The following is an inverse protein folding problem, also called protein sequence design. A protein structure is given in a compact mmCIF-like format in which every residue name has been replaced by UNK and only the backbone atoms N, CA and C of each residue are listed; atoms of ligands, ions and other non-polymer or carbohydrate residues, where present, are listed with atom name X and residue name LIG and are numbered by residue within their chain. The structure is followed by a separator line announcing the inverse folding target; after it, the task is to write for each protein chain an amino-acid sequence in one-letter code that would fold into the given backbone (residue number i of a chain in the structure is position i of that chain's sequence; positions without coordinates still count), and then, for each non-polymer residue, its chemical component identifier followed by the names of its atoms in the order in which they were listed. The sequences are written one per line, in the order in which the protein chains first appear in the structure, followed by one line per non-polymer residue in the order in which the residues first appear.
data_IF_203957902958
#
_entry.id   IF_203957902958
#
_cell.length_a   1.000
_cell.length_b   1.000
_cell.length_c   1.000
_cell.angle_alpha   90.00
_cell.angle_beta   90.00
_cell.angle_gamma   90.00
#
_symmetry.space_group_name_H-M   'P 1'
#
loop_
_entity.id
_entity.type
_entity.pdbx_description
1 polymer ?
#
# COMPACT_ATOMS: atom_id res chain seq x y z
N UNK A 1 -2.95 15.55 -15.57
CA UNK A 1 -4.14 15.40 -14.79
C UNK A 1 -3.02 14.30 -14.16
N UNK A 2 -2.54 14.60 -13.13
CA UNK A 2 -1.75 13.75 -11.92
C UNK A 2 -2.25 12.54 -11.40
N UNK A 3 -2.07 11.38 -11.91
CA UNK A 3 -2.58 10.47 -10.40
C UNK A 3 -1.86 9.95 -9.55
N UNK A 4 -2.06 9.15 -8.09
CA UNK A 4 -1.76 8.62 -7.62
C UNK A 4 -0.48 8.29 -7.67
N UNK A 5 -0.51 7.50 -9.19
CA UNK A 5 1.19 6.69 -9.45
C UNK A 5 2.13 7.56 -9.80
N UNK A 6 1.60 8.62 -10.35
CA UNK A 6 2.63 9.99 -10.69
C UNK A 6 3.16 10.50 -9.15
N UNK A 7 2.01 10.54 -8.55
CA UNK A 7 2.82 11.29 -7.51
C UNK A 7 3.18 10.29 -6.42
N UNK A 8 3.38 8.91 -6.44
CA UNK A 8 4.29 8.30 -5.77
C UNK A 8 5.40 7.87 -6.31
N UNK A 9 5.58 8.08 -8.11
CA UNK A 9 6.65 7.90 -8.73
C UNK A 9 7.24 9.05 -7.80
N UNK A 10 7.09 10.24 -7.93
CA UNK A 10 7.84 11.58 -8.00
C UNK A 10 7.87 11.43 -6.51
N UNK A 11 7.21 11.01 -5.79
CA UNK A 11 8.09 10.78 -4.48
C UNK A 11 9.35 9.51 -3.88
N UNK A 12 9.12 8.86 -4.47
CA UNK A 12 10.68 7.58 -4.70
C UNK A 12 11.26 8.27 -5.33
N UNK A 13 11.72 9.40 -6.37
CA UNK A 13 12.71 9.69 -7.12
C UNK A 13 13.31 11.21 -5.99
N UNK A 14 12.65 11.75 -5.27
CA UNK A 14 12.72 12.73 -4.99
C UNK A 14 13.41 12.30 -3.01
N UNK A 15 13.06 11.29 -3.03
CA UNK A 15 13.05 10.69 -1.77
C UNK A 15 13.31 9.17 -1.22
N UNK A 16 14.81 8.85 -1.15
CA UNK A 16 15.43 7.30 -0.74
C UNK A 16 14.49 6.48 0.31
N UNK A 17 14.11 7.56 1.22
CA UNK A 17 13.31 6.67 2.25
C UNK A 17 11.96 5.66 1.57
N UNK A 18 11.42 6.56 0.57
CA UNK A 18 10.36 5.92 0.00
C UNK A 18 10.88 5.25 -1.16
N UNK A 19 10.37 3.84 -1.53
CA UNK A 19 11.05 3.34 -2.46
C UNK A 19 9.90 2.23 -3.41
N UNK A 20 9.68 1.53 -4.35
CA UNK A 20 9.12 0.81 -4.83
C UNK A 20 9.98 -0.57 -4.90
N UNK A 21 9.05 -1.22 -5.49
CA UNK A 21 9.71 -2.56 -5.90
C UNK A 21 8.59 -3.57 -7.24
N UNK A 22 9.29 -3.76 -8.10
CA UNK A 22 8.84 -3.99 -9.20
C UNK A 22 8.44 -6.33 -9.15
N UNK A 23 7.70 -6.38 -9.10
CA UNK A 23 7.45 -8.16 -8.62
C UNK A 23 6.99 -8.86 -9.83
N UNK A 24 7.59 -9.53 -10.99
CA UNK A 24 6.70 -9.85 -12.21
C UNK A 24 5.93 -11.67 -11.67
N UNK A 25 4.80 -11.62 -11.90
CA UNK A 25 3.90 -12.94 -11.67
C UNK A 25 2.97 -12.87 -12.88
N UNK A 26 2.93 -14.94 -13.23
CA UNK A 26 2.51 -14.98 -14.58
C UNK A 26 2.31 -13.90 -15.48
N UNK A 27 3.56 -13.24 -15.87
CA UNK A 27 3.93 -12.68 -17.04
C UNK A 27 3.22 -10.94 -16.82
N UNK A 28 2.82 -10.95 -15.71
CA UNK A 28 1.86 -9.04 -15.09
C UNK A 28 3.36 -8.77 -14.34
N UNK A 29 3.24 -7.74 -14.80
CA UNK A 29 4.36 -6.87 -14.13
C UNK A 29 3.58 -5.72 -12.95
N UNK A 30 3.94 -6.19 -11.57
CA UNK A 30 3.55 -5.02 -10.44
C UNK A 30 4.32 -4.35 -9.74
N UNK A 31 4.05 -3.15 -9.83
CA UNK A 31 4.64 -2.47 -8.95
C UNK A 31 4.34 -1.92 -7.23
N UNK A 32 5.07 -2.47 -5.95
CA UNK A 32 4.43 -2.09 -5.25
C UNK A 32 5.15 -0.85 -3.91
N UNK A 33 4.53 0.09 -3.80
CA UNK A 33 5.12 1.21 -3.30
C UNK A 33 4.80 1.06 -1.43
N UNK A 34 6.49 1.22 -1.10
CA UNK A 34 6.53 1.35 0.16
C UNK A 34 7.87 2.16 0.78
N UNK A 35 8.31 2.24 1.96
CA UNK A 35 8.87 2.82 2.47
C UNK A 35 10.28 2.51 3.33
N UNK A 36 11.42 2.90 4.16
CA UNK A 36 12.02 2.53 5.12
C UNK A 36 11.97 3.05 6.57
N UNK A 37 12.57 3.39 7.42
CA UNK A 37 12.07 4.44 8.29
C UNK A 37 12.16 6.03 8.14
N UNK A 38 10.82 6.41 7.98
CA UNK A 38 10.37 7.78 7.95
C UNK A 38 9.77 8.45 9.19
N UNK A 39 10.56 9.57 9.32
CA UNK A 39 9.46 10.37 10.50
C UNK A 39 8.16 10.69 9.87
N UNK A 40 7.69 11.18 11.10
CA UNK A 40 5.98 12.10 11.39
C UNK A 40 6.12 13.34 10.00
N UNK A 41 7.07 13.98 9.97
CA UNK A 41 6.92 14.92 9.15
C UNK A 41 7.27 14.82 7.69
N UNK A 42 7.75 13.76 7.52
CA UNK A 42 8.01 13.53 6.24
C UNK A 42 6.96 13.12 5.48
N UNK A 43 6.07 12.25 6.65
CA UNK A 43 4.92 11.71 5.88
C UNK A 43 3.98 13.08 5.60
N UNK A 44 3.81 13.67 6.08
CA UNK A 44 2.68 15.13 6.31
C UNK A 44 3.29 15.85 5.67
N UNK A 45 4.47 16.09 5.06
CA UNK A 45 5.35 17.28 4.48
C UNK A 45 5.08 16.75 2.83
N UNK A 46 4.92 15.65 2.62
CA UNK A 46 5.47 15.41 1.47
C UNK A 46 3.51 14.66 0.76
N UNK A 47 3.73 15.04 -0.33
CA UNK A 47 2.90 14.67 -1.61
C UNK A 47 2.43 12.95 -1.61
N UNK A 48 1.12 12.17 -1.55
CA UNK A 48 1.11 10.78 -1.65
C UNK A 48 1.77 10.10 -0.53
N UNK A 49 2.49 10.51 0.17
CA UNK A 49 3.84 9.38 1.48
C UNK A 49 2.80 8.46 2.15
N UNK A 50 1.78 9.03 2.65
CA UNK A 50 0.55 8.48 3.60
C UNK A 50 0.20 6.87 2.74
N UNK A 51 -0.02 7.09 1.44
CA UNK A 51 -0.10 6.00 0.59
C UNK A 51 0.74 5.28 -0.02
N UNK A 52 2.05 5.27 0.37
CA UNK A 52 3.54 4.51 0.01
C UNK A 52 3.63 3.78 0.83
N UNK A 53 2.20 2.82 1.29
CA UNK A 53 2.51 1.86 2.59
C UNK A 53 1.92 0.79 1.95
N UNK A 54 2.70 -0.26 0.64
CA UNK A 54 2.00 -1.06 -0.03
C UNK A 54 0.68 -0.84 -0.66
N UNK A 55 0.68 0.07 -1.37
CA UNK A 55 0.00 0.48 -2.34
C UNK A 55 0.85 -0.06 -3.56
N UNK A 56 -0.22 -0.94 -4.64
CA UNK A 56 0.41 -2.06 -5.63
C UNK A 56 -0.48 -1.25 -7.00
N UNK A 57 0.16 -1.01 -7.83
CA UNK A 57 -0.01 -1.00 -9.64
C UNK A 57 0.58 -2.06 -10.16
N UNK A 58 -0.47 -2.57 -11.47
CA UNK A 58 -0.35 -3.27 -12.85
C UNK A 58 0.58 -2.28 -13.51
N UNK A 59 1.64 -2.32 -13.86
CA UNK A 59 2.66 -1.50 -14.54
C UNK A 59 3.28 -2.41 -15.67
N UNK A 60 2.14 -3.53 -16.33
CA UNK A 60 2.40 -4.32 -17.66
C UNK A 60 2.24 -3.62 -18.45
N UNK A 61 1.50 -2.61 -19.11
CA UNK A 61 1.15 -1.32 -20.13
C UNK A 61 1.69 0.05 -19.19
N UNK A 62 2.60 0.33 -20.05
CA UNK A 62 3.05 2.12 -19.80
C UNK A 62 1.99 3.05 -19.92
N UNK A 63 1.30 2.72 -20.80
CA UNK A 63 0.10 3.74 -21.13
C UNK A 63 -1.20 3.20 -20.02
N UNK A 64 -0.88 2.41 -19.78
CA UNK A 64 -2.50 2.29 -19.28
C UNK A 64 -2.23 1.94 -17.43
N UNK A 65 -1.55 2.30 -16.48
CA UNK A 65 -1.26 1.64 -15.42
C UNK A 65 -2.37 1.86 -14.41
N UNK A 66 -2.58 0.73 -13.83
CA UNK A 66 -3.83 0.50 -12.84
C UNK A 66 -3.53 -0.25 -11.74
N UNK A 67 -4.09 0.73 -10.63
CA UNK A 67 -4.42 0.73 -9.24
C UNK A 67 -4.95 -0.89 -9.21
N UNK A 68 -4.36 -1.75 -8.56
CA UNK A 68 -5.15 -3.10 -8.61
C UNK A 68 -4.89 -3.25 -6.84
N UNK A 69 -4.31 -2.70 -5.56
CA UNK A 69 -4.45 -2.75 -4.44
C UNK A 69 -4.44 -1.27 -3.85
N UNK A 70 -5.23 -1.29 -2.67
CA UNK A 70 -4.93 0.09 -2.35
C UNK A 70 -5.27 -0.16 -0.54
N UNK A 71 -4.03 -0.74 0.29
CA UNK A 71 -4.37 -0.51 1.50
C UNK A 71 -4.52 1.01 2.31
N UNK A 72 -4.93 0.58 4.16
CA UNK A 72 -4.88 1.97 4.36
C UNK A 72 -3.65 2.71 4.08
N UNK A 73 -3.56 3.91 4.43
CA UNK A 73 -2.60 4.54 4.12
C UNK A 73 -2.08 4.77 5.75
N UNK A 74 -0.94 5.04 5.94
CA UNK A 74 -0.01 5.15 7.26
C UNK A 74 -0.51 5.51 8.81
N UNK A 75 -1.16 5.04 9.17
CA UNK A 75 -1.59 5.86 10.45
C UNK A 75 -0.08 5.95 11.73
N UNK A 76 -0.29 6.46 12.52
CA UNK A 76 0.35 6.98 13.88
C UNK A 76 -0.30 6.88 14.83
N UNK A 77 0.47 6.53 16.03
CA UNK A 77 -0.01 6.38 17.32
C UNK A 77 -0.54 8.05 17.88
N UNK A 78 -1.28 7.86 18.65
CA UNK A 78 -1.94 9.11 19.06
C UNK A 78 -0.95 10.22 19.39
N UNK A 79 -0.31 10.25 19.97
CA UNK A 79 0.61 11.22 20.09
C UNK A 79 2.45 11.38 19.62
N UNK A 80 2.50 10.51 18.57
CA UNK A 80 3.46 10.36 17.82
C UNK A 80 3.39 11.95 16.82
N UNK A 81 4.87 12.34 16.54
CA UNK A 81 5.60 13.29 16.38
C UNK A 81 4.70 14.97 16.99
N UNK A 82 3.85 15.49 15.97
CA UNK A 82 3.31 16.94 16.44
C UNK A 82 2.02 16.66 16.24
N UNK A 83 1.46 15.36 16.30
CA UNK A 83 -0.33 14.94 16.16
C UNK A 83 -1.34 15.64 17.01
N UNK A 84 -1.00 15.62 18.51
CA UNK A 84 -1.74 16.29 19.24
C UNK A 84 -2.17 17.86 19.24
N UNK A 85 -0.76 18.51 19.23
CA UNK A 85 -1.19 20.05 19.18
C UNK A 85 -1.27 20.57 17.53
N UNK A 86 -1.04 19.83 16.44
CA UNK A 86 -1.76 19.99 15.06
C UNK A 86 -3.03 19.56 14.86
N UNK A 87 -2.75 18.66 14.47
CA UNK A 87 -4.32 17.86 14.51
C UNK A 87 -5.60 17.00 15.60
N UNK A 88 -5.12 16.50 16.28
CA UNK A 88 -6.14 15.84 17.88
C UNK A 88 -6.94 16.96 18.34
N UNK A 89 -6.74 17.91 18.70
CA UNK A 89 -7.41 18.84 19.29
C UNK A 89 -8.47 19.20 18.20
N UNK A 90 -8.37 19.55 17.02
CA UNK A 90 -9.09 19.69 15.65
C UNK A 90 -10.16 18.58 15.45
N UNK A 91 -10.19 17.50 15.22
CA UNK A 91 -10.42 15.99 15.53
C UNK A 91 -11.62 15.94 16.40
N UNK A 92 -12.10 14.79 16.33
CA UNK A 92 -12.95 13.99 17.24
C UNK A 92 -12.91 12.60 16.61
N UNK A 93 -13.08 11.64 17.88
CA UNK A 93 -12.86 10.47 18.02
C UNK A 93 -13.97 9.94 17.03
N UNK A 94 -13.86 9.71 16.38
CA UNK A 94 -14.86 9.31 15.19
C UNK A 94 -16.01 7.69 15.71
N UNK A 95 -14.24 6.84 15.84
CA UNK A 95 -14.68 5.63 15.84
C UNK A 95 -13.58 4.39 16.43
N UNK A 96 -13.36 3.49 16.92
CA UNK A 96 -12.70 2.52 17.33
C UNK A 96 -12.72 0.81 17.11
N UNK A 97 -11.51 0.54 16.65
CA UNK A 97 -11.85 -0.65 16.48
C UNK A 97 -10.49 -1.82 17.07
N UNK A 98 -10.98 -2.98 17.53
CA UNK A 98 -9.88 -3.98 18.10
C UNK A 98 -8.42 -3.60 16.63
N UNK A 99 -7.31 -3.71 17.52
CA UNK A 99 -5.98 -3.56 16.51
C UNK A 99 -5.95 -4.74 16.78
N UNK A 100 -5.62 -5.70 16.34
CA UNK A 100 -5.58 -7.10 16.11
C UNK A 100 -3.74 -6.98 15.36
N UNK A 101 -3.16 -8.21 15.94
CA UNK A 101 -1.30 -8.19 16.17
C UNK A 101 -1.16 -8.61 15.06
N UNK A 102 -0.97 -8.80 13.85
CA UNK A 102 -0.84 -9.56 12.51
C UNK A 102 0.07 -8.74 12.00
N UNK A 103 -0.19 -9.59 10.33
CA UNK A 103 0.45 -9.08 9.42
C UNK A 103 -0.63 -8.47 8.37
N UNK A 104 -0.89 -7.19 8.14
CA UNK A 104 -1.48 -7.00 7.38
C UNK A 104 -1.75 -7.49 6.28
N UNK A 105 -2.68 -8.03 5.48
CA UNK A 105 -3.50 -8.64 3.87
C UNK A 105 -4.52 -7.83 3.20
N UNK A 106 -3.70 -7.93 1.90
CA UNK A 106 -4.95 -6.76 1.30
C UNK A 106 -5.13 -7.50 -0.09
N UNK A 107 -6.05 -7.59 -0.42
CA UNK A 107 -6.83 -7.80 -2.12
C UNK A 107 -6.01 -7.05 -3.09
N UNK A 108 -6.45 -8.32 -3.83
CA UNK A 108 -5.74 -7.35 -5.46
C UNK A 108 -6.26 -8.64 -6.99
N UNK A 109 -7.18 -7.90 -7.37
CA UNK A 109 -7.32 -8.92 -8.50
C UNK A 109 -6.00 -9.08 -9.54
N UNK A 110 -6.28 -10.16 -9.98
CA UNK A 110 -4.99 -10.66 -10.42
C UNK A 110 -5.61 -11.31 -12.28
N UNK A 111 -4.88 -10.99 -13.19
CA UNK A 111 -5.68 -11.63 -14.68
C UNK A 111 -4.78 -10.37 -15.37
N UNK A 112 -4.85 -10.91 -16.58
CA UNK A 112 -4.48 -10.03 -17.63
C UNK A 112 -5.52 -9.40 -18.24
N UNK A 113 -6.98 -10.22 -18.37
CA UNK A 113 -8.30 -9.54 -18.93
C UNK A 113 -9.37 -9.19 -17.41
N UNK A 114 -10.17 -8.77 -18.08
CA UNK A 114 -11.66 -8.80 -16.93
C UNK A 114 -12.30 -9.94 -16.65
N UNK A 115 -12.16 -11.07 -17.87
CA UNK A 115 -12.61 -12.06 -17.71
C UNK A 115 -11.83 -12.98 -17.08
N UNK A 116 -10.51 -12.73 -16.67
CA UNK A 116 -9.52 -13.77 -16.27
C UNK A 116 -8.72 -13.27 -14.78
N UNK A 117 -9.51 -12.42 -14.48
CA UNK A 117 -9.33 -12.09 -12.71
C UNK A 117 -9.87 -12.93 -11.73
N UNK A 118 -8.67 -12.91 -11.18
CA UNK A 118 -8.84 -14.28 -9.68
C UNK A 118 -8.26 -13.68 -8.41
N UNK A 119 -9.20 -13.40 -7.32
CA UNK A 119 -9.08 -13.10 -6.39
C UNK A 119 -7.15 -13.25 -5.42
N UNK A 120 -6.75 -12.49 -5.23
CA UNK A 120 -5.30 -12.99 -4.64
C UNK A 120 -5.07 -12.22 -3.80
N UNK A 121 -4.52 -12.85 -3.01
CA UNK A 121 -3.89 -11.81 -1.34
C UNK A 121 -2.46 -11.15 -1.26
N UNK A 122 -2.25 -10.36 -0.65
CA UNK A 122 -0.86 -9.88 -0.41
C UNK A 122 -0.22 -9.63 0.99
N UNK A 123 0.81 -9.28 1.32
CA UNK A 123 1.35 -8.80 2.26
C UNK A 123 1.64 -7.13 2.28
N UNK A 124 2.07 -6.43 2.87
CA UNK A 124 2.60 -5.21 2.56
C UNK A 124 3.26 -4.66 1.60
N UNK A 125 4.59 -5.68 1.34
CA UNK A 125 5.37 -5.88 0.64
C UNK A 125 6.05 -7.32 -0.43
N UNK A 126 4.83 -8.34 -0.41
CA UNK A 126 5.31 -9.84 -0.53
C UNK A 126 4.22 -9.99 -1.19
N UNK A 127 4.02 -11.02 -2.63
CA UNK A 127 3.70 -11.72 -3.29
C UNK A 127 3.30 -13.25 -2.96
N UNK A 128 4.27 -13.57 -1.98
CA UNK A 128 4.83 -15.09 -2.32
C UNK A 128 5.09 -15.19 -0.91
N UNK A 129 5.38 -14.46 0.39
CA UNK A 129 5.51 -14.79 2.10
C UNK A 129 4.74 -15.87 2.44
N UNK A 130 5.10 -16.48 3.49
CA UNK A 130 4.17 -17.20 4.23
C UNK A 130 2.76 -16.92 4.45
N UNK A 131 2.85 -15.85 5.28
CA UNK A 131 1.36 -15.43 5.61
C UNK A 131 0.30 -14.90 4.24
N UNK A 132 1.00 -14.23 2.47
CA UNK A 132 0.14 -14.63 1.60
C UNK A 132 -0.01 -16.04 1.54
N UNK A 133 0.77 -17.31 1.55
CA UNK A 133 0.41 -18.57 1.47
C UNK A 133 -0.71 -19.15 2.24
N UNK A 134 -0.41 -18.49 3.34
CA UNK A 134 -1.16 -18.93 4.60
C UNK A 134 -3.13 -18.60 4.12
N UNK A 135 -2.72 -16.72 3.84
CA UNK A 135 -4.15 -16.34 4.44
C UNK A 135 -4.86 -17.05 2.50
N UNK A 136 -3.89 -17.02 1.39
CA UNK A 136 -4.80 -18.06 0.47
C UNK A 136 -5.42 -19.45 1.08
N UNK A 137 -4.49 -20.15 1.65
CA UNK A 137 -5.09 -21.10 1.89
C UNK A 137 -6.44 -21.29 2.66
N UNK A 138 -6.68 -20.22 3.33
CA UNK A 138 -7.54 -19.93 4.06
C UNK A 138 -9.09 -19.33 3.29
N UNK A 139 -8.55 -18.23 1.98
CA UNK A 139 -9.31 -18.04 1.27
C UNK A 139 -9.82 -18.95 0.16
N UNK A 140 -9.35 -19.49 -0.27
CA UNK A 140 -9.81 -20.83 -1.25
C UNK A 140 -10.32 -22.13 -0.23
N UNK A 141 -10.40 -21.99 0.78
CA UNK A 141 -11.03 -23.05 1.77
C UNK A 141 -10.18 -24.31 1.52
N UNK A 142 -8.62 -24.38 1.30
CA UNK A 142 -8.06 -25.94 1.85
C UNK A 142 -7.60 -26.10 3.34
#
# INVERSE_FOLDING_TARGET
MNTLYDDLISLCSQDDIFYYKDIRLHGINYRIFNYRLCSYARFKTRTAALNCCGTMFNITNPKNVQLVSLPLEKIFDYEEGFGQKQYHERGRLGDKMEKMDGTLISTFLHGRTLKEQILRLKTKQSLTSNQVLEAMQLLVGM
#
